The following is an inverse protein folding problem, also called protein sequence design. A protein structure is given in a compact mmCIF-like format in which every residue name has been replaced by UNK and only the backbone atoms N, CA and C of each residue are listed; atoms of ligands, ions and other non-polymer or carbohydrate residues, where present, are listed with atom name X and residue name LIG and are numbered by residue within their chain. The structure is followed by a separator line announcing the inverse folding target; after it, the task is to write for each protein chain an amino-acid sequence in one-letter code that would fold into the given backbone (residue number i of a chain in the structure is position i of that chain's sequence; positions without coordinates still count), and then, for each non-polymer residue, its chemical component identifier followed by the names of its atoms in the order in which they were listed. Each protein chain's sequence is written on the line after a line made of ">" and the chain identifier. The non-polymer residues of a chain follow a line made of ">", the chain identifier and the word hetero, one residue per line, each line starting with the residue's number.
data_IF_501493274549
#
_entry.id   IF_501493274549
#
_cell.length_a   1.000
_cell.length_b   1.000
_cell.length_c   1.000
_cell.angle_alpha   90.00
_cell.angle_beta   90.00
_cell.angle_gamma   90.00
#
_symmetry.space_group_name_H-M   'P 1'
#
loop_
_entity.id
_entity.type
_entity.pdbx_description
1 polymer ?
#
# COMPACT_ATOMS: atom_id res chain seq x y z
N UNK A 1 6.03 -10.44 12.07
CA UNK A 1 5.29 -11.42 11.98
C UNK A 1 5.44 -11.77 10.80
N UNK A 2 5.28 -12.86 10.44
CA UNK A 2 5.69 -13.18 9.22
C UNK A 2 4.19 -13.79 8.68
N UNK A 3 3.05 -13.20 8.07
CA UNK A 3 1.99 -13.73 7.91
C UNK A 3 1.74 -15.17 7.20
N UNK A 4 1.26 -16.33 7.54
CA UNK A 4 0.96 -17.11 6.53
C UNK A 4 0.42 -17.07 5.84
N UNK A 5 0.63 -17.74 4.17
CA UNK A 5 0.02 -17.30 3.25
C UNK A 5 -1.66 -18.30 3.38
N UNK A 6 -2.56 -17.07 2.85
CA UNK A 6 -3.50 -17.79 2.70
C UNK A 6 -4.83 -17.09 1.53
N UNK A 7 -3.98 -18.00 0.45
CA UNK A 7 -4.52 -17.84 -0.73
C UNK A 7 -5.97 -18.27 -1.20
N UNK A 8 -6.39 -18.73 -0.37
CA UNK A 8 -7.97 -19.00 -0.15
C UNK A 8 -8.48 -17.86 0.04
N UNK A 9 -7.98 -17.13 1.13
CA UNK A 9 -8.62 -15.81 1.42
C UNK A 9 -8.57 -14.57 0.40
N UNK A 10 -7.51 -14.47 -0.06
CA UNK A 10 -6.85 -13.49 -1.59
C UNK A 10 -8.05 -13.96 -2.66
N UNK A 11 -8.46 -15.70 -2.93
CA UNK A 11 -9.40 -16.03 -4.06
C UNK A 11 -10.42 -15.47 -3.59
N UNK A 12 -10.84 -15.58 -2.29
CA UNK A 12 -12.65 -14.96 -1.78
C UNK A 12 -12.46 -13.50 -2.12
N UNK A 13 -11.59 -12.92 -1.85
CA UNK A 13 -11.90 -11.40 -1.91
C UNK A 13 -11.66 -10.68 -3.56
N UNK A 14 -10.77 -11.49 -3.95
CA UNK A 14 -10.52 -11.41 -5.53
C UNK A 14 -11.99 -11.91 -5.93
N UNK A 15 -12.72 -12.65 -5.80
CA UNK A 15 -13.51 -13.01 -7.06
C UNK A 15 -14.70 -12.19 -6.26
N UNK A 16 -15.22 -11.83 -4.99
CA UNK A 16 -16.37 -10.94 -4.42
C UNK A 16 -15.98 -8.93 -5.10
N UNK A 17 -14.48 -9.02 -5.35
CA UNK A 17 -14.33 -7.74 -6.29
C UNK A 17 -14.72 -7.67 -7.61
N UNK A 18 -13.77 -8.71 -8.15
CA UNK A 18 -14.39 -9.32 -9.51
C UNK A 18 -16.18 -8.94 -9.58
N UNK A 19 -16.70 -9.97 -8.49
CA UNK A 19 -18.31 -9.89 -8.91
C UNK A 19 -18.76 -8.49 -9.11
N UNK A 20 -18.26 -7.95 -8.04
CA UNK A 20 -18.50 -5.96 -7.46
C UNK A 20 -18.85 -5.45 -8.87
N UNK A 21 -17.45 -5.74 -9.52
CA UNK A 21 -17.21 -4.46 -10.66
C UNK A 21 -17.91 -4.79 -11.49
N UNK A 22 -17.69 -5.94 -11.58
CA UNK A 22 -18.94 -6.30 -13.09
C UNK A 22 -20.11 -5.64 -12.64
N UNK A 23 -21.07 -6.32 -11.46
CA UNK A 23 -22.37 -5.41 -11.52
C UNK A 23 -22.10 -4.22 -11.45
N UNK A 24 -21.45 -3.51 -11.12
CA UNK A 24 -21.09 -1.70 -10.86
C UNK A 24 -20.84 -1.63 -12.38
N UNK A 25 -19.98 -2.40 -13.04
CA UNK A 25 -19.91 -1.78 -14.76
C UNK A 25 -21.27 -2.20 -15.57
N UNK A 26 -22.18 -3.75 -15.03
CA UNK A 26 -23.12 -3.59 -15.87
C UNK A 26 -24.45 -2.41 -15.43
N UNK A 27 -24.37 -1.62 -14.32
CA UNK A 27 -25.63 -1.07 -13.63
C UNK A 27 -25.04 0.07 -14.55
N UNK A 28 -23.69 0.92 -14.63
CA UNK A 28 -23.25 1.69 -15.63
C UNK A 28 -23.92 1.67 -16.47
N UNK A 29 -23.88 1.07 -17.42
CA UNK A 29 -24.33 0.92 -18.86
C UNK A 29 -25.87 0.58 -19.39
N UNK A 30 -26.20 -0.30 -17.93
CA UNK A 30 -27.90 -0.13 -18.55
C UNK A 30 -28.81 1.38 -17.62
N UNK A 31 -28.26 1.68 -16.58
CA UNK A 31 -29.29 3.01 -16.45
C UNK A 31 -27.66 4.27 -16.00
N UNK A 32 -27.18 5.18 -16.78
CA UNK A 32 -26.48 5.99 -15.86
C UNK A 32 -27.12 6.86 -15.21
N UNK A 33 -28.48 6.80 -14.62
CA UNK A 33 -29.27 8.00 -13.99
C UNK A 33 -29.58 7.24 -12.53
N UNK A 34 -29.56 6.07 -12.25
CA UNK A 34 -29.75 5.63 -10.91
C UNK A 34 -28.27 5.33 -10.03
N UNK A 35 -28.69 6.84 -9.06
CA UNK A 35 -27.73 7.15 -8.38
C UNK A 35 -27.14 6.31 -6.82
N UNK A 36 -28.36 5.98 -6.33
CA UNK A 36 -28.30 4.86 -5.12
C UNK A 36 -27.81 3.46 -5.31
N UNK A 37 -27.89 2.92 -6.17
CA UNK A 37 -27.72 1.56 -6.43
C UNK A 37 -26.11 2.11 -7.12
N UNK A 38 -25.85 2.27 -8.03
CA UNK A 38 -23.94 2.97 -8.21
C UNK A 38 -23.65 3.45 -7.21
N UNK A 39 -23.85 4.02 -5.62
CA UNK A 39 -22.76 4.16 -4.91
C UNK A 39 -23.09 3.40 -4.01
N UNK A 40 -23.64 2.59 -3.95
CA UNK A 40 -23.78 1.42 -3.40
C UNK A 40 -22.80 -0.03 -3.63
N UNK A 41 -22.87 -0.04 -4.76
CA UNK A 41 -22.04 -1.23 -5.96
C UNK A 41 -20.75 -0.01 -5.68
N UNK A 42 -20.22 1.50 -5.87
CA UNK A 42 -19.18 1.40 -5.59
C UNK A 42 -18.16 1.52 -4.33
N UNK A 43 -19.09 1.42 -3.49
CA UNK A 43 -18.79 1.54 -1.86
C UNK A 43 -18.40 -0.14 -1.89
N UNK A 44 -19.04 -1.22 -2.64
CA UNK A 44 -18.65 -2.41 -2.22
C UNK A 44 -17.43 -2.73 -3.25
N UNK A 45 -17.28 -2.43 -4.58
CA UNK A 45 -15.87 -2.48 -5.02
C UNK A 45 -14.82 -1.74 -4.66
N UNK A 46 -14.77 -0.77 -3.96
CA UNK A 46 -14.14 -0.40 -3.27
C UNK A 46 -13.66 -1.28 -2.12
N UNK A 47 -14.40 -1.48 -0.98
CA UNK A 47 -14.32 -2.38 0.27
C UNK A 47 -13.72 -3.69 -0.40
N UNK A 48 -13.93 -4.65 -1.40
CA UNK A 48 -13.49 -6.07 -1.87
C UNK A 48 -12.11 -5.85 -2.54
N UNK A 49 -11.98 -4.59 -3.20
CA UNK A 49 -10.49 -4.18 -4.00
C UNK A 49 -9.45 -3.74 -2.95
N UNK A 50 -9.49 -3.39 -1.84
CA UNK A 50 -8.81 -3.00 -0.65
C UNK A 50 -8.28 -4.29 0.11
N UNK A 51 -9.61 -5.27 0.39
CA UNK A 51 -9.63 -6.55 0.98
C UNK A 51 -8.57 -7.25 -0.03
N UNK A 52 -8.74 -7.20 -1.34
CA UNK A 52 -8.02 -7.69 -1.96
C UNK A 52 -6.48 -7.84 -2.89
N UNK A 53 -6.25 -6.68 -2.51
CA UNK A 53 -4.68 -6.02 -2.63
C UNK A 53 -4.25 -6.76 -0.97
N UNK A 54 -4.67 -6.26 0.18
CA UNK A 54 -4.37 -6.05 1.33
C UNK A 54 -4.16 -7.87 1.13
N UNK A 55 -4.42 -8.78 0.66
CA UNK A 55 -4.58 -10.20 1.33
C UNK A 55 -3.63 -10.92 -0.01
N UNK A 56 -3.29 -10.61 -0.80
CA UNK A 56 -2.44 -10.83 -2.26
C UNK A 56 -0.90 -11.25 -1.44
N UNK A 57 -0.32 -12.42 -1.78
CA UNK A 57 0.65 -12.98 -1.99
C UNK A 57 1.69 -11.99 -1.99
N UNK A 58 3.19 -12.16 -1.78
CA UNK A 58 3.99 -11.72 -2.15
C UNK A 58 4.63 -12.92 -2.89
N UNK A 59 4.40 -12.79 -4.30
CA UNK A 59 5.49 -13.81 -5.52
C UNK A 59 6.31 -12.81 -6.15
N UNK A 60 7.30 -13.94 -6.47
CA UNK A 60 8.49 -13.77 -6.97
C UNK A 60 7.81 -12.31 -8.20
N UNK A 61 8.54 -11.18 -8.13
CA UNK A 61 8.48 -10.42 -8.74
C UNK A 61 8.73 -10.43 -10.36
N UNK A 62 7.43 -10.31 -11.16
CA UNK A 62 6.81 -10.34 -12.03
C UNK A 62 6.57 -8.96 -12.95
N UNK A 63 7.35 -8.56 -14.18
CA UNK A 63 7.16 -7.07 -14.32
C UNK A 63 5.48 -6.67 -14.92
N UNK A 64 5.16 -7.65 -15.49
CA UNK A 64 3.44 -7.66 -16.22
C UNK A 64 2.85 -7.45 -14.71
N UNK A 65 3.27 -8.54 -13.96
CA UNK A 65 2.14 -8.66 -12.10
C UNK A 65 2.20 -7.36 -11.62
N UNK A 66 3.89 -6.42 -11.92
CA UNK A 66 3.64 -5.56 -10.42
C UNK A 66 3.01 -4.15 -10.92
N UNK A 67 2.85 -4.12 -12.70
CA UNK A 67 2.02 -3.24 -13.32
C UNK A 67 0.69 -3.41 -12.58
N UNK A 68 0.22 -4.41 -13.34
CA UNK A 68 -1.37 -4.97 -13.20
C UNK A 68 -1.59 -4.17 -11.74
N UNK A 69 -0.73 -4.49 -10.53
CA UNK A 69 -1.05 -4.71 -9.14
C UNK A 69 -1.16 -2.72 -8.74
N UNK A 70 -0.10 -2.26 -9.73
CA UNK A 70 0.14 -0.79 -9.72
C UNK A 70 -1.14 -0.15 -10.03
N UNK A 71 -1.45 -0.61 -11.37
CA UNK A 71 -2.74 0.10 -12.56
C UNK A 71 -3.98 -0.35 -11.20
N UNK A 72 -4.02 -1.36 -10.70
CA UNK A 72 -5.46 -1.86 -9.58
C UNK A 72 -5.63 -0.85 -8.92
N UNK A 73 -4.61 -0.79 -7.87
CA UNK A 73 -4.40 0.31 -6.65
C UNK A 73 -4.70 1.29 -7.30
N UNK A 74 -3.89 2.28 -8.52
CA UNK A 74 -4.30 3.52 -9.26
C UNK A 74 -5.67 3.74 -9.37
N UNK A 75 -6.71 2.71 -9.71
CA UNK A 75 -8.37 2.78 -10.31
C UNK A 75 -8.84 2.83 -8.57
N UNK A 76 -8.52 1.98 -7.76
CA UNK A 76 -8.86 2.14 -6.67
C UNK A 76 -8.50 3.70 -6.07
N UNK A 77 -7.69 4.21 -6.26
CA UNK A 77 -7.37 5.54 -5.35
C UNK A 77 -8.63 6.43 -6.08
N UNK A 78 -8.50 6.36 -7.25
CA UNK A 78 -9.35 7.09 -8.37
C UNK A 78 -10.79 6.82 -7.39
N UNK A 79 -11.26 5.47 -7.60
CA UNK A 79 -12.48 5.51 -6.64
C UNK A 79 -13.08 5.70 -5.89
N UNK A 80 -12.01 5.98 -4.86
CA UNK A 80 -11.85 5.87 -3.44
C UNK A 80 -11.83 7.55 -3.19
N UNK A 81 -11.25 8.44 -4.38
CA UNK A 81 -11.69 9.69 -4.44
C UNK A 81 -12.65 10.72 -4.77
N UNK A 82 -13.94 9.53 -5.09
CA UNK A 82 -14.88 9.76 -5.56
C UNK A 82 -16.20 9.77 -3.91
N UNK A 83 -16.23 8.81 -2.77
CA UNK A 83 -16.35 9.25 -1.70
C UNK A 83 -16.27 10.28 -1.36
N UNK A 84 -17.38 10.56 -0.54
CA UNK A 84 -16.86 11.69 0.43
C UNK A 84 -16.60 11.39 1.54
N UNK A 85 -15.95 12.30 2.60
CA UNK A 85 -15.02 11.36 4.03
C UNK A 85 -16.18 10.79 4.61
N UNK A 86 -17.43 11.10 4.95
CA UNK A 86 -18.52 10.53 5.75
C UNK A 86 -18.94 9.43 5.01
N UNK A 87 -18.65 9.04 3.88
CA UNK A 87 -19.12 7.90 3.24
C UNK A 87 -17.92 6.89 3.71
N UNK A 88 -16.59 7.08 3.34
CA UNK A 88 -15.31 6.51 4.02
C UNK A 88 -15.64 5.94 4.97
N UNK A 89 -15.55 7.43 6.08
CA UNK A 89 -15.96 6.75 7.85
C UNK A 89 -16.96 5.82 8.06
N UNK A 90 -17.99 5.78 7.21
CA UNK A 90 -18.85 4.38 7.44
C UNK A 90 -18.50 3.29 6.63
N UNK A 91 -17.95 3.43 5.64
CA UNK A 91 -17.22 1.88 5.05
C UNK A 91 -15.75 1.60 5.45
N UNK A 92 -14.92 2.33 5.91
CA UNK A 92 -13.73 2.16 6.89
C UNK A 92 -13.87 2.86 8.17
N UNK A 93 -14.66 2.41 9.44
CA UNK A 93 -14.13 3.01 10.40
C UNK A 93 -12.77 2.92 11.38
N UNK A 94 -12.67 4.57 11.64
CA UNK A 94 -11.75 4.87 12.37
C UNK A 94 -11.16 4.07 13.27
N UNK A 95 -9.88 3.48 13.46
CA UNK A 95 -9.56 2.58 14.59
C UNK A 95 -9.57 3.46 15.92
N UNK A 96 -10.10 2.77 16.74
CA UNK A 96 -9.67 3.58 18.39
C UNK A 96 -8.35 3.74 19.09
N UNK A 97 -7.28 4.18 18.66
CA UNK A 97 -5.71 3.82 19.36
C UNK A 97 -6.27 5.18 19.63
N UNK A 98 -5.31 5.54 20.78
CA UNK A 98 -4.92 6.62 21.50
C UNK A 98 -3.57 6.93 21.83
N UNK A 99 -2.70 5.85 21.41
CA UNK A 99 -1.36 6.09 22.07
C UNK A 99 -0.41 6.51 20.63
N UNK A 100 -0.70 7.31 19.64
CA UNK A 100 -0.32 7.53 18.34
C UNK A 100 1.02 8.82 19.42
N UNK A 101 0.52 9.98 20.00
CA UNK A 101 1.17 10.80 20.51
C UNK A 101 2.51 10.41 21.39
N UNK A 102 2.39 9.21 22.13
CA UNK A 102 3.66 8.27 22.52
C UNK A 102 4.48 7.96 21.49
N UNK A 103 4.24 7.45 20.72
CA UNK A 103 4.77 6.75 19.62
C UNK A 103 5.42 7.89 17.87
N UNK A 104 4.49 8.49 18.01
CA UNK A 104 4.76 10.01 17.04
C UNK A 104 4.34 9.25 15.68
N UNK A 105 3.57 8.81 16.01
CA UNK A 105 2.27 8.16 15.28
C UNK A 105 0.96 8.58 15.10
N UNK A 106 0.54 8.65 14.07
CA UNK A 106 -1.27 8.87 13.96
C UNK A 106 -1.83 8.34 14.85
N UNK A 107 -3.25 8.60 14.85
CA UNK A 107 -3.67 8.19 16.13
C UNK A 107 -5.40 8.19 15.55
N UNK A 108 -6.61 7.62 16.57
CA UNK A 108 -7.97 8.58 16.71
C UNK A 108 -8.07 10.09 16.78
N UNK A 109 -7.51 10.74 17.49
CA UNK A 109 -7.63 12.05 17.48
C UNK A 109 -7.08 12.84 15.89
N UNK A 110 -5.94 12.34 15.69
CA UNK A 110 -5.23 13.08 14.79
C UNK A 110 -6.18 12.93 13.37
N UNK A 111 -6.86 11.50 13.42
CA UNK A 111 -7.47 11.21 11.96
C UNK A 111 -8.78 12.24 12.24
N UNK A 112 -9.27 12.13 13.35
CA UNK A 112 -10.35 12.88 13.54
C UNK A 112 -10.10 14.34 12.84
N UNK A 113 -9.45 15.05 13.68
CA UNK A 113 -9.18 16.22 13.34
C UNK A 113 -8.52 16.55 11.80
N UNK A 114 -8.21 15.59 11.32
CA UNK A 114 -7.93 16.05 10.19
C UNK A 114 -8.71 15.95 8.93
N UNK A 115 -10.20 14.67 9.37
CA UNK A 115 -10.99 14.46 8.55
C UNK A 115 -12.40 16.22 8.59
N UNK A 116 -12.29 16.89 9.50
CA UNK A 116 -12.87 17.21 10.48
C UNK A 116 -13.00 18.67 9.66
N UNK A 117 -11.79 19.23 9.00
CA UNK A 117 -11.28 19.99 8.47
C UNK A 117 -11.97 20.01 6.92
N UNK A 118 -11.96 18.87 6.26
CA UNK A 118 -12.75 18.65 5.24
C UNK A 118 -14.23 18.95 5.03
N UNK A 119 -14.72 19.43 3.92
CA UNK A 119 -16.51 18.98 3.74
C UNK A 119 -16.93 18.10 3.62
N UNK A 120 -17.55 17.69 4.31
CA UNK A 120 -18.18 16.06 4.81
C UNK A 120 -19.25 15.68 3.43
N UNK A 121 -19.58 16.49 2.69
CA UNK A 121 -20.30 15.70 1.69
C UNK A 121 -19.93 16.49 0.44
N UNK A 122 -18.40 16.83 -0.12
CA UNK A 122 -18.40 17.24 -1.02
C UNK A 122 -17.11 15.35 -1.73
N UNK A 123 -16.69 15.08 -2.40
CA UNK A 123 -16.04 14.24 -2.46
C UNK A 123 -14.41 14.61 -2.04
N UNK A 124 -13.80 13.27 -1.72
CA UNK A 124 -12.64 13.84 -1.47
C UNK A 124 -11.39 14.18 -2.61
N UNK A 125 -11.88 13.78 -3.22
CA UNK A 125 -10.91 14.36 -5.23
C UNK A 125 -9.54 13.92 -4.59
N UNK A 126 -9.33 13.76 -6.08
CA UNK A 126 -7.94 12.81 -6.93
C UNK A 126 -6.69 13.25 -6.56
N UNK A 127 -6.66 14.46 -6.01
CA UNK A 127 -5.75 15.78 -5.37
C UNK A 127 -5.43 15.56 -4.24
N UNK A 128 -6.36 15.13 -3.59
CA UNK A 128 -5.99 14.67 -1.92
C UNK A 128 -6.35 13.42 -1.74
N UNK A 129 -6.50 12.33 -2.29
CA UNK A 129 -6.74 11.07 -1.82
C UNK A 129 -5.79 10.09 -1.88
N UNK A 130 -4.43 10.28 -1.91
CA UNK A 130 -3.06 10.13 -1.28
C UNK A 130 -2.71 10.25 0.16
N UNK A 131 -3.22 11.79 0.45
CA UNK A 131 -3.01 12.52 1.59
C UNK A 131 -3.95 12.03 2.60
N UNK A 132 -5.37 12.11 2.30
CA UNK A 132 -6.39 11.64 2.73
C UNK A 132 -6.11 10.26 3.50
N UNK A 133 -5.62 8.96 2.50
CA UNK A 133 -5.21 7.89 2.97
C UNK A 133 -4.19 7.76 3.73
N UNK A 134 -3.08 8.49 3.71
CA UNK A 134 -1.84 8.21 4.67
C UNK A 134 -2.65 8.97 5.55
N UNK A 135 -3.30 10.07 5.69
CA UNK A 135 -3.58 10.11 6.97
C UNK A 135 -4.81 9.39 7.89
N UNK A 136 -5.00 8.90 7.45
CA UNK A 136 -6.22 8.00 7.99
C UNK A 136 -6.02 6.52 8.49
N UNK A 137 -6.35 6.74 9.82
CA UNK A 137 -5.97 5.53 11.13
C UNK A 137 -7.18 4.54 10.79
N UNK A 138 -6.57 3.40 10.08
CA UNK A 138 -7.27 2.12 9.50
C UNK A 138 -6.25 1.00 9.46
N UNK A 139 -6.77 -0.24 9.94
CA UNK A 139 -5.77 -1.34 9.44
C UNK A 139 -5.52 -1.70 8.28
N UNK A 140 -6.85 -1.66 7.47
CA UNK A 140 -7.26 -2.07 6.10
C UNK A 140 -6.65 -0.82 5.53
N UNK A 141 -6.62 0.03 5.76
CA UNK A 141 -6.03 1.57 4.44
C UNK A 141 -4.42 1.74 4.74
N UNK A 142 -4.25 1.34 6.35
CA UNK A 142 -2.69 1.57 6.11
C UNK A 142 -1.99 0.15 5.45
N UNK A 143 -2.65 -1.38 5.70
CA UNK A 143 -2.24 -2.38 4.85
C UNK A 143 -2.21 -2.11 3.36
N UNK A 144 -3.10 -1.20 2.81
CA UNK A 144 -3.41 -1.33 1.50
C UNK A 144 -2.46 0.13 0.80
N UNK A 145 -2.25 1.26 1.86
CA UNK A 145 -1.32 2.28 1.85
C UNK A 145 0.28 1.69 1.44
N UNK A 146 0.68 1.05 2.25
CA UNK A 146 1.97 -0.01 2.50
C UNK A 146 1.88 -0.63 1.12
N UNK A 147 0.96 -1.14 0.58
CA UNK A 147 0.84 -2.74 -0.38
C UNK A 147 1.57 -1.50 -1.49
N UNK A 148 0.49 -0.24 -1.47
CA UNK A 148 0.71 0.66 -2.64
C UNK A 148 2.23 1.40 -2.79
N UNK A 149 2.45 1.71 -1.83
CA UNK A 149 4.01 2.12 -1.55
C UNK A 149 5.11 0.80 -2.40
N UNK A 150 4.98 -0.26 -1.57
CA UNK A 150 5.67 -1.17 -1.71
C UNK A 150 5.53 -2.09 -3.41
N UNK A 151 4.68 -1.51 -4.05
CA UNK A 151 4.34 -2.01 -5.62
C UNK A 151 4.96 -1.09 -6.81
N UNK A 152 4.71 0.43 -5.82
CA UNK A 152 5.74 1.28 -7.11
C UNK A 152 7.01 1.31 -6.33
N UNK A 153 7.66 0.86 -5.67
CA UNK A 153 8.86 0.18 -4.97
C UNK A 153 9.36 -0.57 -6.18
N UNK A 154 8.83 -1.48 -6.33
CA UNK A 154 9.06 -3.13 -6.84
C UNK A 154 9.25 -2.25 -8.42
N UNK A 155 8.19 -1.83 -9.19
CA UNK A 155 8.37 -1.35 -10.45
C UNK A 155 9.03 -0.34 -10.60
N UNK A 156 10.08 0.67 -9.77
CA UNK A 156 11.39 1.33 -9.99
C UNK A 156 12.14 0.39 -10.02
N UNK A 157 12.62 -0.50 -8.81
CA UNK A 157 14.00 -1.57 -8.98
C UNK A 157 13.60 -2.27 -10.65
N UNK A 158 12.53 -2.24 -10.77
CA UNK A 158 12.71 -3.25 -12.16
C UNK A 158 12.71 -2.30 -13.69
N UNK A 159 12.40 -1.11 -13.19
CA UNK A 159 13.29 -0.20 -14.00
C UNK A 159 14.51 0.37 -13.94
N UNK A 160 15.36 -0.48 -12.87
CA UNK A 160 16.58 0.31 -12.29
C UNK A 160 16.70 1.28 -12.01
N UNK A 161 15.53 2.28 -11.07
CA UNK A 161 15.05 2.94 -9.96
C UNK A 161 15.58 3.14 -9.29
N UNK A 162 16.15 4.07 -7.90
CA UNK A 162 16.00 3.36 -6.44
C UNK A 162 14.64 3.44 -6.00
N UNK A 163 14.39 2.93 -4.56
CA UNK A 163 13.36 2.99 -3.80
C UNK A 163 13.33 4.32 -3.66
N UNK A 164 11.55 4.54 -3.33
CA UNK A 164 11.24 6.04 -2.68
C UNK A 164 12.27 6.32 -1.25
N UNK A 165 12.38 5.64 -0.85
CA UNK A 165 12.91 5.91 0.67
C UNK A 165 14.42 5.94 0.29
N UNK A 166 15.48 5.16 -0.66
CA UNK A 166 16.40 5.48 -1.09
C UNK A 166 16.91 6.98 -1.52
N UNK A 167 15.97 7.29 -2.55
CA UNK A 167 15.59 8.66 -3.31
C UNK A 167 15.50 9.93 -2.16
N UNK A 168 14.66 10.10 -1.24
CA UNK A 168 14.48 10.47 -0.24
C UNK A 168 15.77 10.44 0.97
N UNK A 169 16.26 9.88 0.84
CA UNK A 169 17.89 9.79 2.09
C UNK A 169 18.71 10.26 1.26
N UNK A 170 18.68 9.74 -0.07
CA UNK A 170 19.96 10.92 -1.23
C UNK A 170 19.59 12.53 -1.28
N UNK A 171 18.56 12.91 -0.98
CA UNK A 171 18.01 13.90 -1.24
C UNK A 171 18.29 14.41 0.09
N UNK A 172 18.13 14.58 1.09
CA UNK A 172 18.77 14.37 2.77
C UNK A 172 19.42 14.32 3.41
N UNK A 173 20.96 14.02 2.01
CA UNK A 173 22.12 13.76 2.49
C UNK A 173 22.34 12.60 3.20
N UNK A 174 21.87 11.67 3.38
CA UNK A 174 21.62 10.83 4.33
C UNK A 174 22.10 9.35 3.71
N UNK A 175 23.33 8.86 4.09
CA UNK A 175 24.04 7.85 3.21
C UNK A 175 23.40 6.48 3.41
N UNK A 176 22.56 5.67 2.65
CA UNK A 176 22.24 4.34 2.44
C UNK A 176 23.30 3.07 1.87
N UNK A 177 23.10 1.85 2.91
CA UNK A 177 23.67 0.48 2.15
C UNK A 177 22.73 -0.33 2.01
N UNK A 178 23.13 -0.67 0.79
CA UNK A 178 22.39 -2.31 0.39
C UNK A 178 23.32 -3.36 0.26
N UNK A 179 22.86 -4.72 0.54
CA UNK A 179 23.53 -5.55 1.04
C UNK A 179 23.35 -6.52 -0.38
N UNK A 180 24.35 -6.81 -1.06
CA UNK A 180 24.17 -7.75 -2.08
C UNK A 180 25.17 -8.44 -2.20
N UNK A 181 24.11 -10.04 -2.36
CA UNK A 181 24.82 -11.10 -2.62
C UNK A 181 25.13 -11.68 -4.16
N UNK A 182 26.10 -11.67 -4.49
CA UNK A 182 26.93 -12.07 -6.08
C UNK A 182 26.31 -13.38 -6.26
N UNK A 183 26.71 -14.12 -7.44
CA UNK A 183 26.27 -14.75 -8.00
C UNK A 183 27.35 -16.45 -7.15
N UNK A 184 28.45 -15.63 -6.76
CA UNK A 184 29.50 -16.95 -5.83
C UNK A 184 29.09 -16.79 -4.31
N UNK A 185 27.85 -16.05 -3.70
CA UNK A 185 27.58 -16.18 -2.49
C UNK A 185 28.29 -15.14 -1.68
N UNK A 186 29.47 -14.03 -2.66
CA UNK A 186 29.96 -12.91 -1.70
C UNK A 186 28.90 -11.83 -1.15
N UNK A 187 29.28 -11.43 -0.07
CA UNK A 187 28.23 -10.39 0.52
C UNK A 187 28.91 -8.98 0.20
N UNK A 188 28.47 -8.10 -0.84
CA UNK A 188 29.06 -6.56 -0.90
C UNK A 188 27.85 -5.45 -0.61
N UNK A 189 28.63 -4.47 -0.01
CA UNK A 189 27.73 -3.33 0.62
C UNK A 189 28.13 -1.89 -0.36
N UNK A 190 26.44 -2.19 -1.49
CA UNK A 190 26.88 -0.78 -1.92
C UNK A 190 26.77 0.22 -1.43
N UNK A 191 27.25 1.66 -1.40
CA UNK A 191 26.61 2.72 -0.96
C UNK A 191 25.40 3.55 -2.18
N UNK A 192 25.26 4.50 -1.78
CA UNK A 192 24.25 5.34 -2.56
C UNK A 192 24.89 6.35 -3.75
N UNK A 193 26.19 5.95 -4.16
CA UNK A 193 26.84 6.18 -5.27
C UNK A 193 27.20 5.16 -6.22
N UNK A 194 26.58 3.69 -5.73
CA UNK A 194 27.44 2.57 -6.52
C UNK A 194 28.63 2.25 -6.32
N UNK A 195 29.24 2.51 -4.87
CA UNK A 195 30.68 2.43 -4.57
C UNK A 195 30.70 0.90 -3.83
N UNK A 196 31.28 -0.03 -4.66
CA UNK A 196 31.28 -1.72 -3.72
C UNK A 196 32.47 -1.14 -2.74
N UNK A 197 32.21 -1.27 -1.27
CA UNK A 197 32.12 -1.33 -0.29
C UNK A 197 32.53 -3.22 -0.09
N UNK A 198 33.58 -3.71 0.14
CA UNK A 198 33.91 -5.43 0.73
C UNK A 198 32.97 -5.41 1.98
N UNK A 199 32.16 -6.30 1.97
CA UNK A 199 31.36 -6.14 3.68
C UNK A 199 32.57 -6.76 4.27
N UNK A 200 33.01 -6.46 5.50
CA UNK A 200 33.86 -6.92 6.12
C UNK A 200 33.34 -8.06 7.30
N UNK A 201 33.30 -9.24 6.66
CA UNK A 201 32.86 -10.15 7.34
C UNK A 201 33.11 -10.71 8.90
N UNK A 202 32.25 -10.04 9.62
CA UNK A 202 32.65 -9.92 11.07
C UNK A 202 31.95 -11.62 11.13
N UNK A 203 32.28 -12.37 11.24
CA UNK A 203 32.49 -13.95 11.94
C UNK A 203 33.18 -13.56 13.13
N UNK A 204 32.31 -12.91 13.93
CA UNK A 204 32.75 -13.33 15.55
C UNK A 204 33.26 -14.47 16.33
N UNK A 205 34.59 -13.90 16.27
CA UNK A 205 35.44 -15.45 17.01
C UNK A 205 35.00 -15.96 17.75
N UNK A 206 34.19 -15.69 18.47
CA UNK A 206 33.26 -16.52 19.78
C UNK A 206 31.81 -17.64 19.10
N UNK A 207 31.46 -17.17 18.07
CA UNK A 207 30.64 -18.16 17.68
C UNK A 207 31.13 -19.92 17.07
N UNK A 208 31.59 -20.15 17.65
CA UNK A 208 31.40 -21.36 17.51
C UNK A 208 30.01 -22.40 16.83
N UNK A 209 30.21 -22.98 16.04
CA UNK A 209 29.25 -24.23 15.92
C UNK A 209 29.45 -25.06 16.63
N UNK A 210 28.88 -25.80 17.36
CA UNK A 210 28.96 -27.33 18.00
C UNK A 210 28.18 -27.97 17.12
N UNK A 211 29.12 -28.81 16.19
CA UNK A 211 28.43 -30.37 15.58
C UNK A 211 28.05 -31.59 16.84
#
# INVERSE_FOLDING_TARGET
>A
MIKKPNNELNLIYYNAFYNALKEYADTLRKDPKHYEDKTYLLKKVIFYGVKSVNTEELTAVRKEKEIDNFNLIFVLNDMMALLTPREFVNLFPIKKDFNGHKFGAKDYFYTKDYINKLNQNDPIGNENILDFLWAYTNDDIFEFVMNSIESLNNLRKLNGEPSLMQEFFRKNGIETYTLNTDLNENEHLLNNTDTVLKAKSNRVKHLRIIK
#
